data_IF_272738851483
#
_entry.id   IF_272738851483
#
_cell.length_a   1.000
_cell.length_b   1.000
_cell.length_c   1.000
_cell.angle_alpha   90.00
_cell.angle_beta   90.00
_cell.angle_gamma   90.00
#
_symmetry.space_group_name_H-M   'P 1'
#
loop_
_entity.id
_entity.type
_entity.pdbx_description
1 polymer ?
#
# COMPACT_ATOMS: atom_id res chain seq x y z
N UNK A 1 -47.12 31.82 -2.53
CA UNK A 1 -46.44 30.46 -1.88
C UNK A 1 -46.43 30.15 -0.52
N UNK A 2 -47.02 31.76 0.22
CA UNK A 2 -47.47 31.98 2.00
C UNK A 2 -48.33 31.72 1.81
N UNK A 3 -49.37 30.88 1.57
CA UNK A 3 -51.13 30.62 1.75
C UNK A 3 -51.00 29.23 2.33
N UNK A 4 -49.97 28.58 1.03
CA UNK A 4 -50.16 27.13 0.94
C UNK A 4 -50.17 26.39 2.21
N UNK A 5 -49.16 27.02 3.36
CA UNK A 5 -48.41 26.10 3.96
C UNK A 5 -49.44 26.47 5.34
N UNK A 6 -49.88 27.59 5.44
CA UNK A 6 -51.00 27.53 6.77
C UNK A 6 -51.92 26.40 6.10
N UNK A 7 -52.89 26.41 5.41
CA UNK A 7 -53.85 25.55 4.51
C UNK A 7 -53.46 23.65 5.30
N UNK A 8 -52.07 23.53 4.85
CA UNK A 8 -51.20 22.27 4.90
C UNK A 8 -51.40 21.99 6.57
N UNK A 9 -51.15 23.31 7.54
CA UNK A 9 -51.18 23.11 8.60
C UNK A 9 -52.07 22.63 9.41
N UNK A 10 -52.80 23.41 9.10
CA UNK A 10 -54.35 23.27 9.78
C UNK A 10 -54.95 21.72 9.39
N UNK A 11 -55.17 21.52 8.10
CA UNK A 11 -55.46 20.20 7.53
C UNK A 11 -54.70 19.28 8.09
N UNK A 12 -53.57 19.33 8.41
CA UNK A 12 -52.84 18.18 9.46
C UNK A 12 -52.94 18.48 10.42
N UNK A 13 -53.48 19.05 11.39
CA UNK A 13 -53.88 19.54 12.72
C UNK A 13 -55.44 18.64 12.82
N UNK A 14 -56.18 19.01 11.88
CA UNK A 14 -57.39 18.45 11.97
C UNK A 14 -57.58 17.23 11.23
N UNK A 15 -56.65 16.12 10.76
CA UNK A 15 -56.32 14.86 10.47
C UNK A 15 -55.59 14.29 11.59
N UNK A 16 -54.95 14.73 12.41
CA UNK A 16 -54.55 14.29 13.42
C UNK A 16 -55.21 13.55 14.62
N UNK A 17 -55.59 15.23 14.90
CA UNK A 17 -56.79 14.88 16.13
C UNK A 17 -58.13 13.64 15.89
N UNK A 18 -58.33 13.80 14.49
CA UNK A 18 -59.05 12.27 14.12
C UNK A 18 -58.67 11.09 14.19
N UNK A 19 -57.52 11.27 13.55
CA UNK A 19 -56.90 9.37 13.44
C UNK A 19 -56.26 9.11 15.04
N UNK A 20 -56.20 10.79 16.05
CA UNK A 20 -55.69 9.91 17.16
C UNK A 20 -56.84 9.94 18.01
N UNK A 21 -57.81 10.09 17.34
CA UNK A 21 -58.87 9.90 18.59
C UNK A 21 -59.60 8.35 18.77
N UNK A 22 -59.89 8.43 20.30
CA UNK A 22 -60.54 7.51 21.06
C UNK A 22 -61.84 7.16 20.93
N UNK A 23 -62.10 6.20 19.87
CA UNK A 23 -63.70 6.03 20.04
C UNK A 23 -64.47 5.23 21.38
N UNK A 24 -63.35 4.90 22.56
CA UNK A 24 -63.66 4.26 23.68
C UNK A 24 -64.63 5.69 24.66
N UNK A 25 -64.01 6.72 24.14
CA UNK A 25 -64.62 7.96 24.75
C UNK A 25 -65.99 8.27 24.41
N UNK A 26 -66.33 7.78 23.67
CA UNK A 26 -68.26 8.19 23.19
C UNK A 26 -68.89 7.41 24.05
N UNK A 27 -68.87 6.15 24.37
CA UNK A 27 -69.79 5.50 25.25
C UNK A 27 -70.91 6.21 26.65
N UNK A 28 -69.71 6.69 27.07
CA UNK A 28 -70.35 7.28 28.43
C UNK A 28 -70.91 6.62 29.42
N UNK A 29 -70.81 5.57 29.87
CA UNK A 29 -72.16 4.39 30.05
C UNK A 29 -71.97 5.07 31.57
N UNK A 30 -70.67 5.36 32.19
CA UNK A 30 -70.73 5.51 33.48
C UNK A 30 -71.75 6.96 34.38
N UNK A 31 -71.99 7.77 33.20
CA UNK A 31 -72.23 9.48 33.47
C UNK A 31 -73.72 9.04 32.47
N UNK A 32 -74.02 8.12 31.70
CA UNK A 32 -75.50 8.55 30.94
C UNK A 32 -76.30 7.33 31.59
N UNK A 33 -76.14 6.58 32.16
CA UNK A 33 -76.76 5.19 32.14
C UNK A 33 -76.92 3.88 31.06
N UNK A 34 -78.23 3.21 31.24
CA UNK A 34 -78.30 1.95 30.43
C UNK A 34 -79.26 2.78 29.33
N UNK A 35 -80.18 3.78 29.42
CA UNK A 35 -80.92 4.00 28.29
C UNK A 35 -80.54 5.22 27.77
N UNK A 36 -79.49 6.22 27.73
CA UNK A 36 -78.44 7.40 27.09
C UNK A 36 -77.20 7.12 26.64
N UNK A 37 -76.63 5.98 27.26
CA UNK A 37 -75.40 5.62 26.67
C UNK A 37 -75.24 5.56 24.90
N UNK A 38 -73.94 6.11 24.41
CA UNK A 38 -73.63 5.80 23.17
C UNK A 38 -72.66 4.62 22.88
N UNK A 39 -72.92 3.33 23.13
CA UNK A 39 -72.33 2.73 22.87
C UNK A 39 -72.19 2.29 21.25
N UNK A 40 -73.54 2.62 20.55
CA UNK A 40 -73.53 2.13 19.77
C UNK A 40 -73.55 2.80 18.56
N UNK A 41 -72.60 4.21 19.25
CA UNK A 41 -71.83 5.26 18.20
C UNK A 41 -70.64 4.65 18.33
N UNK A 42 -70.34 4.02 18.89
CA UNK A 42 -68.26 3.42 18.25
C UNK A 42 -68.00 3.22 17.39
N UNK A 43 -68.77 1.83 17.10
CA UNK A 43 -68.35 1.10 15.85
C UNK A 43 -68.87 2.03 14.62
N UNK A 44 -69.30 3.01 14.14
CA UNK A 44 -69.76 4.29 13.17
C UNK A 44 -68.28 4.89 13.49
N UNK A 45 -67.59 5.35 14.59
CA UNK A 45 -67.06 6.55 14.99
C UNK A 45 -65.49 5.60 14.89
N UNK A 46 -65.76 4.57 14.80
CA UNK A 46 -64.05 3.75 14.57
C UNK A 46 -64.12 3.11 12.76
N UNK A 47 -65.15 2.94 12.01
CA UNK A 47 -64.84 3.10 10.98
C UNK A 47 -64.80 4.18 10.33
N UNK A 48 -65.32 5.67 10.70
CA UNK A 48 -64.83 6.53 10.52
C UNK A 48 -63.70 7.28 10.86
N UNK A 49 -62.73 7.02 11.64
CA UNK A 49 -61.63 7.07 12.16
C UNK A 49 -60.29 6.12 11.40
N UNK A 50 -61.00 4.63 10.91
CA UNK A 50 -59.92 3.99 10.14
C UNK A 50 -59.38 4.56 9.05
N UNK A 51 -61.20 5.23 8.15
CA UNK A 51 -60.88 6.23 6.93
C UNK A 51 -59.81 6.96 6.70
N UNK A 52 -59.93 7.62 7.91
CA UNK A 52 -58.61 9.11 7.76
C UNK A 52 -57.28 8.28 8.32
N UNK A 53 -57.16 7.25 9.11
CA UNK A 53 -55.98 6.78 8.86
C UNK A 53 -55.35 5.90 7.48
N UNK A 54 -55.94 5.63 6.79
CA UNK A 54 -55.50 5.15 5.94
C UNK A 54 -54.85 6.13 4.81
N UNK A 55 -55.07 7.59 5.12
CA UNK A 55 -54.13 8.56 4.41
C UNK A 55 -53.19 9.36 5.01
N UNK A 56 -51.95 8.99 4.73
CA UNK A 56 -50.42 9.60 5.24
C UNK A 56 -50.20 10.69 5.57
N UNK A 57 -50.39 11.39 6.73
CA UNK A 57 -49.95 12.84 6.98
C UNK A 57 -49.03 13.23 6.33
N UNK A 58 -48.18 12.58 5.76
CA UNK A 58 -46.60 13.24 4.87
C UNK A 58 -46.41 13.43 3.42
N UNK A 59 -47.93 13.23 3.21
CA UNK A 59 -48.11 13.42 1.52
C UNK A 59 -49.00 14.63 1.51
N UNK A 60 -49.78 15.44 2.84
CA UNK A 60 -50.15 16.40 2.88
C UNK A 60 -49.85 17.67 2.05
N UNK A 61 -48.44 18.12 1.66
CA UNK A 61 -47.62 18.93 1.30
C UNK A 61 -47.47 19.05 -0.49
N UNK A 62 -47.74 17.59 -1.11
CA UNK A 62 -48.54 17.24 -2.70
C UNK A 62 -49.67 17.35 -2.73
N UNK A 63 -50.67 17.87 -1.84
CA UNK A 63 -51.99 18.00 -2.23
C UNK A 63 -52.30 19.48 -2.80
N UNK A 64 -53.09 19.67 -4.05
CA UNK A 64 -53.54 21.03 -3.99
C UNK A 64 -54.41 21.89 -3.24
N UNK A 65 -54.44 23.03 -2.72
CA UNK A 65 -55.34 23.88 -1.79
C UNK A 65 -57.04 23.23 -1.81
N UNK A 66 -57.59 22.68 -2.58
CA UNK A 66 -59.09 22.81 -2.69
C UNK A 66 -58.86 21.44 -1.95
N UNK A 67 -57.99 20.33 -2.43
CA UNK A 67 -58.18 18.93 -1.62
C UNK A 67 -58.03 19.02 -0.05
N UNK A 68 -56.90 19.73 -0.01
CA UNK A 68 -56.34 19.91 1.62
C UNK A 68 -57.83 20.36 2.74
N UNK A 69 -58.36 21.49 1.62
CA UNK A 69 -59.80 21.98 2.34
C UNK A 69 -60.95 20.98 2.47
N UNK A 70 -61.07 20.23 1.16
CA UNK A 70 -62.01 19.21 1.64
C UNK A 70 -61.42 17.87 2.63
N UNK A 71 -59.92 17.50 2.70
CA UNK A 71 -59.69 16.90 3.58
C UNK A 71 -59.70 17.43 5.42
N UNK A 72 -59.36 19.13 5.08
CA UNK A 72 -59.61 19.21 6.55
C UNK A 72 -61.17 19.38 6.72
N UNK A 73 -62.07 19.87 5.68
CA UNK A 73 -63.71 19.99 6.20
C UNK A 73 -64.36 18.38 6.41
N UNK A 74 -63.78 17.39 5.94
CA UNK A 74 -64.33 16.04 6.03
C UNK A 74 -63.81 15.72 7.80
N UNK A 75 -62.87 16.20 8.04
CA UNK A 75 -61.85 15.76 9.12
C UNK A 75 -62.74 16.92 10.68
N UNK A 76 -62.99 18.20 10.14
CA UNK A 76 -63.37 18.93 11.09
C UNK A 76 -65.26 18.34 11.02
N UNK A 77 -66.07 18.36 10.26
CA UNK A 77 -67.12 17.78 10.04
C UNK A 77 -67.76 16.48 11.11
N UNK A 78 -66.63 15.35 11.00
CA UNK A 78 -66.71 14.58 12.09
C UNK A 78 -66.19 14.66 13.19
N UNK A 79 -65.15 15.31 13.67
CA UNK A 79 -65.13 15.45 14.81
C UNK A 79 -65.59 16.20 15.39
N UNK A 80 -66.29 17.17 14.72
CA UNK A 80 -67.50 18.04 15.24
C UNK A 80 -68.96 16.72 15.75
N UNK A 81 -69.21 15.71 15.51
CA UNK A 81 -69.57 14.74 15.51
C UNK A 81 -70.06 14.10 16.98
N UNK A 82 -68.25 13.99 16.98
CA UNK A 82 -67.83 13.35 18.28
C UNK A 82 -67.73 14.67 19.50
N UNK A 83 -67.34 15.40 19.08
CA UNK A 83 -67.74 16.75 20.34
C UNK A 83 -69.22 16.50 20.94
N UNK A 84 -69.96 17.24 19.80
CA UNK A 84 -71.85 16.56 19.62
C UNK A 84 -72.28 15.58 20.78
N UNK A 85 -71.60 14.62 20.54
CA UNK A 85 -71.68 13.11 21.46
C UNK A 85 -71.00 13.43 22.81
N UNK A 86 -69.54 13.68 22.75
CA UNK A 86 -69.31 14.58 24.25
C UNK A 86 -70.01 15.53 24.99
N UNK A 87 -70.74 16.46 24.45
CA UNK A 87 -71.33 17.51 25.02
C UNK A 87 -73.05 16.84 25.32
N UNK A 88 -73.71 15.78 25.18
CA UNK A 88 -74.88 15.53 25.04
C UNK A 88 -75.48 15.94 26.65
N UNK A 89 -76.17 16.52 26.53
CA UNK A 89 -76.91 16.96 28.11
C UNK A 89 -78.74 15.93 28.21
N UNK A 90 -78.56 14.68 29.19
CA UNK A 90 -79.30 13.96 29.17
C UNK A 90 -80.67 14.95 30.11
N UNK A 91 -80.45 16.08 30.82
CA UNK A 91 -81.73 16.99 31.08
C UNK A 91 -82.40 17.34 30.06
N UNK A 92 -82.27 17.63 28.62
CA UNK A 92 -82.28 18.43 27.77
C UNK A 92 -83.91 18.00 27.72
N UNK A 93 -84.71 18.81 26.48
CA UNK A 93 -85.88 18.30 26.11
C UNK A 93 -85.86 17.57 25.14
N UNK A 94 -86.82 16.23 25.04
CA UNK A 94 -86.53 14.95 24.01
C UNK A 94 -84.58 14.82 23.93
N UNK A 95 -84.18 14.46 25.09
CA UNK A 95 -82.54 13.66 24.84
C UNK A 95 -82.60 12.40 24.21
N UNK A 96 -83.77 11.88 24.18
CA UNK A 96 -83.59 10.05 23.42
C UNK A 96 -83.86 10.47 22.39
N UNK A 97 -84.74 11.51 21.33
CA UNK A 97 -84.65 11.43 19.90
C UNK A 97 -83.36 12.26 19.37
N UNK A 98 -82.48 13.18 20.41
CA UNK A 98 -81.76 13.32 20.14
C UNK A 98 -80.45 12.39 20.28
N UNK A 99 -80.30 11.59 20.89
CA UNK A 99 -79.23 11.02 20.46
C UNK A 99 -79.41 9.90 19.84
N UNK A 100 -80.49 9.25 19.57
CA UNK A 100 -80.61 8.41 18.29
C UNK A 100 -80.52 9.05 16.90
N UNK A 101 -80.86 10.82 16.54
CA UNK A 101 -80.66 11.14 15.92
C UNK A 101 -79.11 11.65 15.58
N UNK A 102 -78.61 11.92 16.58
CA UNK A 102 -76.63 11.50 16.97
C UNK A 102 -76.31 10.40 16.14
N UNK A 103 -76.63 9.15 16.78
CA UNK A 103 -76.18 8.34 16.13
C UNK A 103 -76.15 8.03 14.46
N UNK A 104 -77.74 7.92 14.18
CA UNK A 104 -78.09 7.69 12.74
C UNK A 104 -77.04 9.04 11.71
N UNK A 105 -76.97 9.82 12.23
CA UNK A 105 -76.69 11.14 11.77
C UNK A 105 -74.71 10.51 11.37
N UNK A 106 -74.05 10.25 12.91
CA UNK A 106 -72.67 9.49 12.47
C UNK A 106 -72.50 8.50 11.55
N UNK A 107 -73.82 7.58 11.70
CA UNK A 107 -73.57 6.40 10.64
C UNK A 107 -73.78 6.81 9.58
N UNK A 108 -74.25 7.51 8.83
CA UNK A 108 -74.56 8.62 7.65
C UNK A 108 -73.58 8.75 7.36
N UNK A 109 -72.67 9.95 8.02
CA UNK A 109 -71.61 10.86 7.90
C UNK A 109 -70.66 9.82 7.29
N UNK A 110 -70.49 8.39 7.25
CA UNK A 110 -69.45 7.71 6.72
C UNK A 110 -69.57 7.70 5.54
N UNK A 111 -70.55 7.66 4.69
CA UNK A 111 -70.62 7.33 3.18
C UNK A 111 -70.64 8.36 2.67
N UNK A 112 -70.50 10.16 3.66
CA UNK A 112 -70.05 11.20 2.58
C UNK A 112 -68.46 11.87 2.57
N UNK A 113 -68.23 11.08 3.80
CA UNK A 113 -66.72 11.45 4.20
C UNK A 113 -65.84 10.56 3.01
N UNK A 114 -66.05 9.27 3.05
CA UNK A 114 -66.02 7.81 2.27
C UNK A 114 -65.65 8.31 0.86
N UNK A 115 -66.95 8.88 0.06
CA UNK A 115 -67.14 9.60 -1.07
C UNK A 115 -66.53 10.91 -1.50
N UNK A 116 -65.92 11.54 -0.25
CA UNK A 116 -65.14 13.10 -0.29
C UNK A 116 -63.74 12.93 -0.53
N UNK A 117 -63.06 11.63 0.36
CA UNK A 117 -61.99 11.40 0.64
C UNK A 117 -60.88 10.07 -0.40
N UNK A 118 -62.36 9.84 -0.78
CA UNK A 118 -61.58 8.17 -1.39
C UNK A 118 -60.19 8.34 -1.92
N UNK A 119 -60.48 9.20 -3.12
CA UNK A 119 -59.66 9.95 -4.06
C UNK A 119 -58.07 9.94 -3.80
N UNK A 120 -58.29 10.82 -2.53
CA UNK A 120 -57.07 11.46 -1.81
C UNK A 120 -56.03 9.59 -1.32
N UNK A 121 -57.55 8.93 -0.82
CA UNK A 121 -56.73 7.40 -0.11
C UNK A 121 -56.33 7.06 -0.89
N UNK A 122 -56.52 6.75 -2.13
CA UNK A 122 -56.01 6.28 -3.52
C UNK A 122 -54.57 7.03 -3.62
N UNK A 123 -54.31 7.94 -3.85
CA UNK A 123 -53.21 9.04 -4.34
C UNK A 123 -52.22 8.87 -3.26
N UNK A 124 -52.44 8.85 -1.63
CA UNK A 124 -51.46 8.64 -1.00
C UNK A 124 -50.80 7.02 -0.70
N UNK A 125 -52.00 5.89 -1.32
CA UNK A 125 -51.37 4.98 -1.07
C UNK A 125 -50.11 4.61 -2.86
N UNK A 126 -50.58 5.45 -3.90
CA UNK A 126 -49.71 5.05 -4.89
C UNK A 126 -48.53 5.27 -4.41
N UNK A 127 -48.45 6.52 -3.83
CA UNK A 127 -47.02 7.28 -3.54
C UNK A 127 -46.45 6.33 -1.92
N UNK A 128 -46.84 6.06 -1.82
CA UNK A 128 -46.32 4.98 -0.70
C UNK A 128 -45.80 3.93 -1.38
N UNK A 129 -46.19 2.94 -2.47
CA UNK A 129 -45.56 2.07 -3.42
C UNK A 129 -44.24 2.60 -3.58
N UNK A 130 -44.11 3.79 -4.65
CA UNK A 130 -43.14 4.39 -4.96
C UNK A 130 -41.78 4.55 -4.37
N UNK A 131 -42.39 4.95 -3.07
CA UNK A 131 -40.74 5.02 -1.69
C UNK A 131 -40.08 3.99 -1.67
N UNK A 132 -40.74 3.08 -1.13
CA UNK A 132 -40.60 1.32 -1.49
C UNK A 132 -39.50 0.94 -2.17
N UNK A 133 -40.14 1.22 -3.78
CA UNK A 133 -39.20 0.64 -4.65
C UNK A 133 -37.63 1.37 -4.71
N UNK A 134 -37.64 2.63 -4.64
CA UNK A 134 -36.75 3.11 -4.39
C UNK A 134 -35.39 3.16 -3.16
N UNK A 135 -36.13 3.02 -1.99
CA UNK A 135 -35.36 2.33 -1.09
C UNK A 135 -34.75 1.09 -1.67
N UNK A 136 -35.15 0.15 -2.25
CA UNK A 136 -34.58 -0.94 -2.54
C UNK A 136 -33.44 -0.66 -3.77
N UNK A 137 -33.40 0.50 -4.22
CA UNK A 137 -32.57 0.50 -5.64
C UNK A 137 -31.33 1.46 -4.56
N UNK A 138 -31.79 2.32 -4.17
CA UNK A 138 -30.83 2.81 -3.22
C UNK A 138 -29.81 1.99 -2.07
N UNK A 139 -30.45 0.67 -1.75
CA UNK A 139 -29.67 0.31 -1.21
C UNK A 139 -28.91 -1.33 -1.91
N UNK A 140 -29.44 -1.25 -3.46
CA UNK A 140 -28.63 -2.55 -3.95
C UNK A 140 -27.47 -0.87 -4.63
N UNK A 141 -27.60 -0.20 -5.06
CA UNK A 141 -26.51 0.84 -5.65
C UNK A 141 -25.25 0.75 -4.18
N UNK A 142 -26.09 1.03 -3.08
CA UNK A 142 -24.65 1.26 -1.94
C UNK A 142 -24.10 -0.10 -1.89
N UNK A 143 -24.87 -0.98 -1.87
CA UNK A 143 -23.91 -2.43 -1.42
C UNK A 143 -22.80 -2.71 -2.82
N UNK A 144 -23.35 -2.36 -3.91
CA UNK A 144 -22.30 -2.67 -5.03
C UNK A 144 -20.98 -2.04 -5.33
N UNK A 145 -21.64 -1.00 -4.47
CA UNK A 145 -20.75 0.24 -4.48
C UNK A 145 -19.21 -0.27 -3.33
N UNK A 146 -20.21 -0.73 -2.33
CA UNK A 146 -19.40 -1.29 -1.14
C UNK A 146 -18.77 -2.78 -1.59
N UNK A 147 -19.10 -2.90 -2.66
CA UNK A 147 -18.42 -4.62 -3.28
C UNK A 147 -17.28 -4.13 -3.87
N UNK A 148 -17.35 -2.85 -5.03
CA UNK A 148 -16.28 -2.17 -6.12
C UNK A 148 -15.03 -1.76 -5.20
N UNK A 149 -15.53 -1.34 -3.88
CA UNK A 149 -14.51 -1.01 -2.93
C UNK A 149 -13.51 -2.21 -2.34
N UNK A 150 -14.35 -3.34 -2.08
CA UNK A 150 -13.61 -4.18 -1.66
C UNK A 150 -12.35 -4.90 -2.63
N UNK A 151 -12.99 -5.09 -3.71
CA UNK A 151 -12.62 -5.34 -4.96
C UNK A 151 -11.53 -4.26 -4.90
N UNK A 152 -11.16 -3.35 -5.22
CA UNK A 152 -10.31 -2.37 -5.84
C UNK A 152 -9.29 -2.52 -4.10
N UNK A 153 -9.63 -2.57 -3.28
CA UNK A 153 -8.51 -2.86 -2.15
C UNK A 153 -7.83 -3.89 -2.25
N UNK A 154 -8.22 -5.05 -2.76
CA UNK A 154 -7.80 -6.06 -2.52
C UNK A 154 -6.84 -5.76 -3.98
N UNK A 155 -7.54 -5.21 -4.76
CA UNK A 155 -5.98 -5.00 -6.57
C UNK A 155 -4.91 -4.41 -6.13
N UNK A 156 -5.19 -3.16 -5.04
CA UNK A 156 -4.45 -2.45 -4.65
C UNK A 156 -3.43 -2.70 -3.93
N UNK A 157 -3.92 -3.75 -2.67
CA UNK A 157 -2.68 -4.83 -1.94
C UNK A 157 -1.90 -5.72 -2.83
N UNK A 158 -2.86 -6.65 -4.11
CA UNK A 158 -1.89 -7.72 -5.14
C UNK A 158 -0.91 -6.33 -6.05
N UNK A 159 -1.15 -5.31 -6.37
CA UNK A 159 -0.11 -4.43 -7.22
C UNK A 159 1.08 -4.07 -6.18
N UNK A 160 0.45 -3.70 -5.11
CA UNK A 160 1.31 -3.30 -4.32
C UNK A 160 2.64 -4.37 -3.70
N UNK A 161 2.11 -5.68 -3.46
CA UNK A 161 3.23 -6.90 -3.29
C UNK A 161 4.04 -7.15 -4.96
N UNK A 162 3.17 -6.72 -5.84
CA UNK A 162 3.44 -7.07 -7.25
C UNK A 162 4.74 -6.44 -7.28
N UNK A 163 5.03 -4.69 -6.95
CA UNK A 163 5.53 -3.84 -6.94
C UNK A 163 6.98 -3.88 -6.39
N UNK A 164 6.57 -4.68 -5.08
CA UNK A 164 7.51 -4.91 -4.42
C UNK A 164 8.37 -6.04 -4.47
N UNK A 165 7.84 -7.04 -4.85
CA UNK A 165 8.54 -7.54 -6.37
C UNK A 165 9.62 -7.55 -6.89
N UNK A 166 8.85 -6.93 -7.73
CA UNK A 166 10.15 -5.86 -8.85
C UNK A 166 10.83 -5.21 -8.61
N UNK A 167 10.85 -4.50 -7.59
CA UNK A 167 11.56 -4.19 -6.86
C UNK A 167 12.61 -4.37 -6.08
N UNK A 168 12.53 -4.97 -5.78
CA UNK A 168 13.64 -6.49 -4.89
C UNK A 168 14.39 -7.32 -6.39
N UNK A 169 13.48 -7.83 -7.23
CA UNK A 169 14.48 -8.20 -8.44
C UNK A 169 15.22 -6.71 -9.38
N UNK A 170 14.88 -5.88 -9.35
CA UNK A 170 15.63 -4.86 -9.66
C UNK A 170 16.91 -4.72 -9.20
N UNK A 171 16.92 -4.70 -7.45
CA UNK A 171 17.65 -4.48 -6.80
C UNK A 171 19.00 -5.51 -6.64
N UNK A 172 18.64 -6.83 -6.93
CA UNK A 172 19.06 -7.37 -7.25
C UNK A 172 20.15 -7.53 -8.25
N UNK A 173 19.22 -7.46 -9.59
CA UNK A 173 19.93 -7.24 -10.88
C UNK A 173 20.76 -6.41 -10.84
N UNK A 174 20.86 -5.17 -10.39
CA UNK A 174 21.42 -4.44 -10.01
C UNK A 174 23.14 -5.11 -9.27
N UNK A 175 22.74 -5.16 -7.98
CA UNK A 175 23.56 -5.58 -7.90
C UNK A 175 24.49 -7.34 -8.23
N UNK A 176 23.81 -7.40 -9.05
CA UNK A 176 24.47 -9.13 -9.66
C UNK A 176 25.47 -8.14 -10.88
N UNK A 177 25.08 -7.11 -11.51
CA UNK A 177 25.36 -6.25 -12.92
C UNK A 177 26.32 -5.48 -12.14
N UNK A 178 26.83 -5.05 -10.92
CA UNK A 178 27.57 -4.11 -10.82
C UNK A 178 28.94 -5.24 -10.19
N UNK A 179 28.67 -6.27 -9.33
CA UNK A 179 29.60 -7.09 -9.43
C UNK A 179 30.04 -7.81 -9.99
N UNK A 180 29.43 -8.62 -11.22
CA UNK A 180 29.56 -9.05 -12.50
C UNK A 180 30.81 -8.26 -13.56
N UNK A 181 30.33 -6.33 -13.48
CA UNK A 181 31.06 -6.31 -14.70
C UNK A 181 32.80 -5.86 -13.78
N UNK A 182 32.82 -5.13 -12.89
CA UNK A 182 33.77 -4.97 -11.55
C UNK A 182 34.71 -6.53 -11.60
N UNK A 183 34.31 -7.60 -11.34
CA UNK A 183 34.50 -9.46 -11.70
C UNK A 183 35.15 -9.36 -12.74
N UNK A 184 34.63 -8.81 -13.47
CA UNK A 184 35.57 -9.37 -15.49
C UNK A 184 35.97 -7.78 -15.14
N UNK A 185 36.41 -7.08 -14.92
CA UNK A 185 37.57 -5.89 -15.25
C UNK A 185 38.69 -6.78 -14.15
N UNK A 186 38.99 -6.99 -13.10
CA UNK A 186 39.68 -7.47 -12.34
C UNK A 186 39.92 -8.99 -13.01
N UNK A 187 39.20 -9.43 -13.96
CA UNK A 187 39.79 -10.80 -14.30
C UNK A 187 40.61 -10.52 -15.36
N UNK A 188 40.45 -9.61 -16.39
CA UNK A 188 40.80 -9.17 -17.91
C UNK A 188 42.15 -8.07 -17.50
N UNK A 189 41.84 -7.65 -16.35
CA UNK A 189 43.36 -6.68 -15.95
C UNK A 189 44.41 -7.82 -14.96
N UNK A 190 44.06 -8.72 -14.35
CA UNK A 190 45.02 -10.19 -14.19
C UNK A 190 45.00 -10.86 -15.12
N UNK A 191 44.47 -10.91 -16.45
CA UNK A 191 44.99 -11.60 -17.52
C UNK A 191 46.46 -10.66 -18.39
N UNK A 192 45.98 -9.36 -18.30
CA UNK A 192 46.69 -8.74 -19.20
C UNK A 192 48.20 -8.65 -18.16
N UNK A 193 48.31 -8.25 -17.19
CA UNK A 193 49.34 -8.59 -16.06
C UNK A 193 50.32 -9.61 -16.22
N UNK A 194 49.59 -10.98 -16.57
CA UNK A 194 49.90 -12.31 -16.38
C UNK A 194 50.33 -12.32 -18.05
N UNK A 195 50.08 -12.10 -18.83
CA UNK A 195 51.09 -11.62 -19.90
C UNK A 195 52.12 -10.61 -19.89
N UNK A 196 51.99 -9.87 -19.28
CA UNK A 196 53.33 -9.00 -19.31
C UNK A 196 54.34 -9.45 -18.45
N UNK A 197 54.07 -10.18 -17.43
CA UNK A 197 54.55 -10.90 -16.79
C UNK A 197 55.22 -12.02 -17.55
N UNK A 198 54.44 -12.83 -18.05
CA UNK A 198 55.42 -14.02 -19.44
C UNK A 198 56.57 -12.88 -20.16
N UNK A 199 56.08 -11.80 -20.79
CA UNK A 199 57.25 -11.22 -21.52
C UNK A 199 58.39 -10.58 -20.71
N UNK A 200 58.18 -9.67 -19.46
CA UNK A 200 59.47 -9.66 -18.50
C UNK A 200 60.31 -10.97 -18.59
N UNK A 201 59.36 -11.89 -18.12
CA UNK A 201 60.47 -13.75 -17.72
C UNK A 201 61.33 -13.72 -19.15
N UNK A 202 60.48 -13.55 -19.84
CA UNK A 202 61.68 -13.83 -21.50
C UNK A 202 62.59 -13.09 -21.10
N UNK A 203 62.37 -11.72 -21.36
CA UNK A 203 63.37 -10.32 -21.20
C UNK A 203 64.93 -10.94 -20.54
N UNK A 204 63.74 -10.64 -19.10
CA UNK A 204 64.99 -11.13 -18.20
C UNK A 204 65.62 -12.80 -18.07
N UNK A 205 65.52 -13.82 -19.08
CA UNK A 205 66.10 -14.72 -19.40
C UNK A 205 67.19 -14.18 -20.47
N UNK A 206 66.84 -13.61 -21.57
CA UNK A 206 67.54 -13.23 -22.71
C UNK A 206 68.72 -12.43 -22.19
N UNK A 207 68.71 -11.44 -20.99
CA UNK A 207 69.72 -10.61 -20.75
C UNK A 207 70.39 -11.36 -20.02
N UNK A 208 69.77 -12.48 -18.92
CA UNK A 208 70.98 -13.38 -18.28
C UNK A 208 71.98 -13.98 -18.87
N UNK A 209 71.42 -14.69 -19.99
CA UNK A 209 71.89 -15.65 -21.34
C UNK A 209 72.80 -14.61 -22.01
N UNK A 210 72.15 -13.58 -22.45
CA UNK A 210 73.32 -12.54 -22.76
C UNK A 210 74.42 -11.83 -22.10
N UNK A 211 74.40 -11.42 -20.63
CA UNK A 211 75.19 -11.25 -19.83
C UNK A 211 76.12 -12.70 -19.63
N UNK A 212 75.54 -13.74 -19.66
CA UNK A 212 76.46 -14.79 -19.32
C UNK A 212 77.23 -15.00 -20.84
N UNK A 213 77.16 -14.92 -21.80
CA UNK A 213 77.55 -14.79 -22.76
C UNK A 213 78.59 -13.83 -22.74
N UNK A 214 78.57 -12.29 -22.60
CA UNK A 214 79.03 -11.18 -22.52
C UNK A 214 80.29 -11.34 -21.58
N UNK A 215 80.52 -12.23 -20.91
CA UNK A 215 81.13 -12.84 -19.86
C UNK A 215 82.33 -13.46 -20.37
N UNK A 216 81.63 -14.80 -20.93
CA UNK A 216 82.64 -15.31 -21.49
C UNK A 216 83.33 -15.02 -22.47
N UNK A 217 82.43 -14.40 -23.22
CA UNK A 217 83.55 -13.54 -24.49
C UNK A 217 84.23 -12.53 -24.10
N UNK A 218 83.74 -12.01 -23.29
CA UNK A 218 85.10 -10.74 -22.43
C UNK A 218 86.32 -11.82 -21.29
N UNK A 219 86.21 -12.74 -21.38
CA UNK A 219 87.57 -13.22 -21.14
C UNK A 219 88.34 -14.25 -22.13
N UNK A 220 87.80 -14.17 -22.97
CA UNK A 220 88.49 -14.70 -23.97
C UNK A 220 88.97 -13.73 -25.30
N UNK A 221 88.49 -12.16 -25.15
CA UNK A 221 88.64 -10.73 -26.00
C UNK A 221 90.37 -10.54 -25.89
N UNK A 222 90.87 -11.31 -25.16
CA UNK A 222 92.83 -11.18 -25.09
C UNK A 222 93.85 -11.73 -26.25
N UNK A 223 92.89 -12.70 -26.93
CA UNK A 223 93.25 -13.88 -27.74
C UNK A 223 93.20 -13.78 -28.95
N UNK A 224 92.64 -12.42 -29.03
CA UNK A 224 92.61 -11.42 -30.73
C UNK A 224 93.11 -10.47 -30.82
N UNK A 225 94.38 -10.80 -32.04
CA UNK A 225 95.14 -9.98 -32.13
C UNK A 225 94.57 -8.73 -32.44
N UNK A 226 93.66 -7.80 -33.19
CA UNK A 226 93.31 -6.69 -33.38
C UNK A 226 92.49 -6.14 -32.25
N UNK A 227 92.80 -6.69 -31.05
CA UNK A 227 91.63 -5.78 -29.48
C UNK A 227 92.37 -6.27 -28.33
N UNK A 228 94.07 -6.60 -28.92
CA UNK A 228 94.86 -6.86 -27.85
C UNK A 228 95.58 -5.05 -27.69
N UNK A 229 95.59 -4.64 -25.73
CA UNK A 229 95.71 -3.30 -25.94
C UNK A 229 96.99 -3.41 -26.32
N UNK A 230 97.95 -2.32 -26.68
CA UNK A 230 99.24 -2.35 -27.36
C UNK A 230 99.86 -1.28 -25.91
N UNK A 231 99.15 -0.76 -25.24
CA UNK A 231 99.68 0.15 -24.25
C UNK A 231 98.51 0.27 -22.58
N UNK A 232 99.41 0.63 -21.88
CA UNK A 232 98.40 0.40 -20.23
C UNK A 232 96.94 1.51 -20.09
N UNK A 233 97.19 2.44 -20.68
CA UNK A 233 96.29 3.76 -20.89
C UNK A 233 95.07 2.28 -22.10
N UNK A 234 95.26 1.97 -23.04
CA UNK A 234 94.29 1.59 -23.88
C UNK A 234 93.58 -0.26 -23.07
N UNK A 235 94.44 -0.90 -21.93
CA UNK A 235 94.19 -1.73 -21.25
C UNK A 235 93.27 -1.54 -20.07
N UNK A 236 93.53 -0.16 -19.67
CA UNK A 236 92.41 0.55 -18.82
C UNK A 236 91.33 1.00 -19.35
N UNK A 237 91.46 1.42 -20.79
CA UNK A 237 90.26 2.22 -21.34
C UNK A 237 89.14 0.43 -21.72
N UNK A 238 89.66 -0.56 -21.90
CA UNK A 238 89.36 -1.50 -22.48
C UNK A 238 88.71 -2.24 -21.30
N UNK A 239 89.02 -2.43 -20.25
CA UNK A 239 88.78 -2.98 -19.09
C UNK A 239 87.31 -1.55 -18.48
N UNK A 240 87.84 -0.46 -18.42
CA UNK A 240 86.03 0.08 -17.75
C UNK A 240 85.48 -0.04 -18.83
N UNK A 241 85.39 -0.10 -20.12
CA UNK A 241 84.53 -0.37 -21.20
C UNK A 241 83.86 -1.36 -20.74
N UNK A 242 84.46 -2.35 -20.57
CA UNK A 242 83.69 -3.67 -19.86
C UNK A 242 82.96 -3.84 -19.36
N UNK A 243 83.24 -3.14 -18.38
CA UNK A 243 82.80 -2.93 -16.40
C UNK A 243 81.88 -2.14 -16.69
N UNK A 244 81.74 -1.15 -17.48
CA UNK A 244 80.17 -0.15 -17.99
C UNK A 244 79.06 -0.98 -18.67
N UNK A 245 79.46 -1.85 -19.42
CA UNK A 245 78.99 -2.69 -20.57
C UNK A 245 78.18 -3.85 -19.63
N UNK A 246 78.80 -4.58 -18.60
CA UNK A 246 78.26 -4.85 -17.74
C UNK A 246 77.51 -4.75 -16.33
N UNK A 247 77.85 -3.50 -15.76
CA UNK A 247 77.13 -2.86 -14.85
C UNK A 247 75.68 -2.48 -15.71
N UNK A 248 75.63 -2.09 -16.92
CA UNK A 248 74.25 -2.12 -17.69
C UNK A 248 73.34 -3.09 -17.89
N UNK A 249 73.82 -4.22 -18.42
CA UNK A 249 73.57 -5.43 -18.82
C UNK A 249 72.56 -6.00 -17.39
N UNK A 250 73.48 -6.03 -16.26
CA UNK A 250 73.18 -5.86 -14.80
C UNK A 250 72.25 -5.21 -14.09
N UNK A 251 71.99 -4.00 -14.17
CA UNK A 251 70.89 -3.01 -14.32
C UNK A 251 69.67 -3.67 -15.06
N UNK A 252 69.94 -3.60 -16.22
CA UNK A 252 68.43 -3.78 -17.43
C UNK A 252 68.18 -5.48 -16.57
N UNK A 253 68.97 -6.19 -16.34
CA UNK A 253 68.11 -7.77 -15.52
C UNK A 253 67.94 -7.05 -14.18
N UNK A 254 68.14 -6.65 -13.76
CA UNK A 254 67.47 -6.29 -11.94
C UNK A 254 66.31 -5.78 -12.44
N UNK A 255 65.93 -4.73 -13.43
CA UNK A 255 65.08 -3.67 -13.57
C UNK A 255 63.78 -4.87 -14.25
N UNK A 256 64.36 -5.84 -14.79
CA UNK A 256 63.55 -6.60 -15.50
C UNK A 256 63.04 -7.69 -14.62
N UNK A 257 63.66 -8.32 -13.79
CA UNK A 257 63.63 -9.01 -13.02
C UNK A 257 62.21 -8.40 -11.57
N UNK A 258 62.44 -7.29 -11.50
CA UNK A 258 61.58 -6.55 -10.30
C UNK A 258 60.57 -6.09 -11.48
N UNK A 259 60.11 -5.94 -12.73
CA UNK A 259 59.10 -5.57 -13.44
C UNK A 259 58.29 -7.02 -13.60
N UNK A 260 58.83 -7.95 -13.31
CA UNK A 260 58.62 -9.43 -13.60
C UNK A 260 57.14 -9.77 -12.01
N UNK A 261 58.28 -9.47 -11.32
CA UNK A 261 57.58 -9.04 -9.98
C UNK A 261 56.63 -8.86 -9.36
N UNK A 262 56.52 -7.70 -10.14
CA UNK A 262 55.51 -6.72 -9.89
C UNK A 262 54.14 -6.92 -10.59
N UNK A 263 54.31 -7.25 -11.95
CA UNK A 263 53.56 -7.64 -12.65
C UNK A 263 52.75 -9.22 -12.89
N UNK A 264 53.67 -10.24 -11.52
CA UNK A 264 52.88 -11.07 -11.04
C UNK A 264 52.46 -11.14 -9.78
N UNK A 265 53.01 -10.17 -9.00
CA UNK A 265 51.79 -9.73 -7.71
C UNK A 265 50.46 -9.03 -8.53
N UNK A 266 50.66 -8.21 -9.11
CA UNK A 266 49.21 -8.08 -9.36
C UNK A 266 48.33 -8.39 -10.25
N UNK A 267 48.70 -9.29 -10.88
CA UNK A 267 47.70 -10.53 -11.74
C UNK A 267 47.27 -11.11 -10.63
N UNK A 268 47.73 -11.69 -9.62
CA UNK A 268 47.21 -12.82 -8.32
C UNK A 268 46.49 -11.75 -7.38
N UNK A 269 46.80 -10.50 -7.05
CA UNK A 269 46.24 -9.52 -6.76
C UNK A 269 44.82 -9.85 -6.82
N UNK A 270 45.04 -9.19 -8.87
CA UNK A 270 43.53 -9.45 -9.61
C UNK A 270 42.73 -10.19 -9.72
N UNK A 271 43.48 -11.58 -9.58
CA UNK A 271 42.53 -13.10 -9.59
C UNK A 271 41.91 -13.02 -8.03
N UNK A 272 42.54 -12.70 -6.75
CA UNK A 272 41.97 -13.05 -5.97
C UNK A 272 40.78 -11.67 -5.86
N UNK A 273 41.30 -10.50 -6.26
CA UNK A 273 39.87 -9.84 -6.17
C UNK A 273 38.12 -10.47 -6.58
N UNK A 274 38.54 -10.85 -8.05
CA UNK A 274 37.77 -11.55 -8.96
C UNK A 274 37.35 -12.82 -8.14
N UNK A 275 37.96 -13.62 -7.67
CA UNK A 275 37.16 -14.96 -6.91
C UNK A 275 36.75 -14.31 -5.61
N UNK A 276 37.14 -13.48 -4.93
CA UNK A 276 36.35 -12.86 -3.90
C UNK A 276 35.01 -11.97 -4.72
N UNK A 277 35.14 -11.34 -5.40
CA UNK A 277 33.41 -10.63 -5.88
C UNK A 277 32.82 -11.77 -6.86
N UNK A 278 33.28 -12.61 -7.46
CA UNK A 278 32.17 -13.86 -7.87
C UNK A 278 31.87 -14.74 -6.70
N UNK A 279 32.27 -14.86 -5.64
CA UNK A 279 31.81 -15.36 -4.10
C UNK A 279 30.91 -14.63 -3.34
N UNK A 280 30.89 -13.38 -3.65
CA UNK A 280 30.37 -12.08 -2.75
C UNK A 280 28.81 -12.71 -2.42
N UNK A 281 28.49 -12.53 -3.56
CA UNK A 281 26.91 -12.91 -3.87
C UNK A 281 25.92 -13.90 -3.08
N UNK A 282 27.19 -15.31 -2.96
CA UNK A 282 26.88 -16.19 -2.53
C UNK A 282 26.86 -16.17 -0.99
N UNK A 283 27.88 -15.31 -0.35
CA UNK A 283 28.64 -15.22 1.04
C UNK A 283 27.29 -14.19 1.36
N UNK A 284 26.58 -13.30 1.02
CA UNK A 284 25.58 -12.40 1.31
C UNK A 284 24.13 -12.70 1.81
N UNK A 285 23.76 -14.31 0.44
CA UNK A 285 22.62 -14.59 0.27
C UNK A 285 22.43 -15.32 1.56
N UNK A 286 23.89 -16.37 1.93
CA UNK A 286 23.98 -17.42 2.57
C UNK A 286 24.21 -16.74 4.42
N UNK A 287 23.82 -15.63 4.55
CA UNK A 287 24.02 -14.64 5.59
C UNK A 287 23.31 -15.07 6.40
N UNK A 288 21.79 -15.05 5.68
CA UNK A 288 20.90 -14.46 6.47
C UNK A 288 20.23 -13.61 7.29
N UNK A 289 19.25 -12.95 7.21
CA UNK A 289 19.13 -11.04 7.77
C UNK A 289 20.26 -10.00 8.23
N UNK A 290 19.41 -9.10 8.29
CA UNK A 290 20.09 -7.44 7.53
C UNK A 290 21.72 -7.23 8.68
N UNK A 291 21.89 -7.49 10.00
CA UNK A 291 22.89 -7.75 10.57
C UNK A 291 24.07 -8.37 9.80
N UNK A 292 23.98 -9.48 9.66
CA UNK A 292 25.28 -10.21 9.22
C UNK A 292 25.45 -10.20 7.69
N UNK A 293 24.63 -9.32 6.69
CA UNK A 293 24.73 -8.91 5.31
C UNK A 293 25.43 -7.72 5.57
N UNK A 294 25.50 -6.89 6.45
CA UNK A 294 26.69 -5.74 7.15
C UNK A 294 28.10 -6.24 7.17
N UNK A 295 27.93 -7.08 8.39
CA UNK A 295 29.09 -8.00 8.77
C UNK A 295 30.05 -8.29 7.13
N UNK A 296 29.07 -9.31 6.02
CA UNK A 296 29.85 -10.06 5.09
C UNK A 296 30.18 -9.35 4.34
N UNK A 297 29.15 -8.20 4.21
CA UNK A 297 29.75 -7.09 3.34
C UNK A 297 31.15 -6.28 3.56
N UNK A 298 31.45 -5.62 5.34
CA UNK A 298 32.28 -5.22 5.42
C UNK A 298 33.89 -6.23 5.18
N UNK A 299 33.48 -7.23 6.15
CA UNK A 299 34.55 -8.54 5.53
C UNK A 299 34.89 -8.79 4.21
N UNK A 300 34.01 -8.57 2.98
CA UNK A 300 34.14 -8.71 1.91
C UNK A 300 35.16 -7.40 1.05
N UNK A 301 34.07 -6.16 1.56
CA UNK A 301 35.30 -5.53 1.57
C UNK A 301 36.44 -5.17 1.68
N UNK A 302 37.08 -5.26 3.31
CA UNK A 302 38.25 -5.53 3.16
C UNK A 302 39.41 -6.79 2.68
N UNK A 303 38.65 -8.22 2.30
CA UNK A 303 39.22 -9.23 1.38
C UNK A 303 39.29 -8.50 0.04
N UNK A 304 38.57 -7.65 -0.67
CA UNK A 304 38.63 -7.25 -1.89
C UNK A 304 39.99 -6.02 -1.78
N UNK A 305 39.82 -4.92 -1.20
CA UNK A 305 40.49 -4.11 -1.40
C UNK A 305 41.67 -4.01 -0.02
N UNK A 306 41.82 -4.56 0.89
CA UNK A 306 43.19 -4.45 1.54
C UNK A 306 44.57 -5.10 0.70
N UNK A 307 45.32 -4.56 1.05
CA UNK A 307 47.05 -4.84 0.77
C UNK A 307 47.05 -6.57 0.75
N UNK A 308 47.39 -7.35 -0.27
CA UNK A 308 47.84 -8.54 0.02
C UNK A 308 48.86 -8.99 -0.37
N UNK A 309 49.77 -9.58 0.75
CA UNK A 309 51.16 -9.98 0.30
C UNK A 309 51.33 -11.36 -0.61
N UNK A 310 51.46 -11.17 -1.98
CA UNK A 310 51.65 -12.78 -3.18
C UNK A 310 52.83 -13.60 -3.02
N UNK A 311 53.79 -13.24 -1.99
CA UNK A 311 55.36 -13.58 -2.14
C UNK A 311 56.17 -12.97 -3.65
N UNK A 312 55.55 -12.26 -4.67
CA UNK A 312 55.88 -11.73 -5.35
C UNK A 312 56.32 -10.30 -5.40
N UNK A 313 55.84 -9.79 -4.30
CA UNK A 313 56.37 -8.58 -3.67
C UNK A 313 56.12 -8.37 -2.08
N UNK A 314 56.64 -8.05 -0.95
CA UNK A 314 56.70 -8.13 -0.12
C UNK A 314 56.37 -6.60 0.47
N UNK A 315 54.96 -6.75 1.09
CA UNK A 315 54.37 -5.45 1.97
C UNK A 315 54.76 -5.31 2.96
N UNK A 316 55.80 -3.48 3.03
CA UNK A 316 56.28 -2.73 3.90
C UNK A 316 55.21 -2.84 4.39
N UNK A 317 54.98 -2.99 6.25
CA UNK A 317 53.88 -2.84 7.34
C UNK A 317 52.47 -3.26 6.94
N UNK A 318 52.29 -4.35 8.18
CA UNK A 318 51.00 -5.14 8.31
C UNK A 318 50.29 -3.97 9.34
N UNK A 319 49.75 -3.07 8.69
CA UNK A 319 48.62 -2.69 9.26
C UNK A 319 47.97 -3.23 9.31
N UNK A 320 47.59 -4.25 10.43
CA UNK A 320 46.50 -5.23 10.71
C UNK A 320 45.03 -4.75 10.85
N UNK A 321 44.32 -4.52 9.69
CA UNK A 321 43.36 -3.69 9.48
C UNK A 321 41.70 -5.14 9.74
N UNK A 322 42.39 -5.82 9.85
CA UNK A 322 41.15 -7.04 10.87
C UNK A 322 41.79 -7.78 11.55
N UNK A 323 41.82 -7.47 13.24
CA UNK A 323 41.80 -9.26 14.21
C UNK A 323 40.29 -9.10 14.62
N UNK A 324 40.02 -10.16 14.26
CA UNK A 324 38.58 -10.84 15.27
C UNK A 324 37.68 -11.47 14.87
N UNK A 325 37.46 -12.45 13.66
CA UNK A 325 35.76 -13.37 13.33
C UNK A 325 35.59 -13.95 14.52
N UNK A 326 36.14 -13.96 15.88
CA UNK A 326 36.12 -14.33 17.30
C UNK A 326 34.71 -13.27 17.92
N UNK A 327 34.83 -11.86 17.43
CA UNK A 327 34.67 -10.79 18.20
C UNK A 327 33.22 -10.19 17.78
N UNK A 328 33.01 -10.65 16.28
CA UNK A 328 31.97 -10.06 15.61
C UNK A 328 30.65 -11.50 15.76
N UNK A 329 31.15 -12.26 16.20
CA UNK A 329 30.12 -13.43 16.51
C UNK A 329 29.63 -13.02 17.88
N UNK A 330 27.94 -12.67 18.24
CA UNK A 330 27.86 -12.60 19.53
C UNK A 330 27.64 -13.99 20.32
N UNK A 331 28.54 -14.23 21.79
CA UNK A 331 28.42 -15.68 22.17
C UNK A 331 27.08 -16.03 22.04
N UNK A 332 26.63 -16.74 21.21
CA UNK A 332 25.55 -17.81 20.86
C UNK A 332 25.98 -18.85 21.78
N UNK A 333 26.48 -18.98 23.13
CA UNK A 333 26.40 -20.05 24.02
C UNK A 333 27.08 -20.00 25.20
N UNK A 334 26.02 -18.54 26.25
CA UNK A 334 26.04 -18.66 27.58
C UNK A 334 24.86 -17.96 28.25
N UNK A 335 23.35 -18.22 28.20
CA UNK A 335 22.67 -18.25 29.12
C UNK A 335 21.42 -18.66 29.09
N UNK A 336 20.99 -19.88 29.06
CA UNK A 336 20.00 -21.03 29.56
C UNK A 336 20.59 -21.06 31.14
N UNK A 337 19.69 -20.31 32.15
CA UNK A 337 19.97 -20.60 33.50
C UNK A 337 19.10 -19.67 33.88
#
# INVERSE_FOLDING_TARGET
MADNSKIVDAARTSLKRIQDFGSTKLPRTERLGEDYNFNAAVEPADRLIGLFRQFPEQFLDDLPPTHLNNLKSAADSTFNYFEQILSFDPKASDAYGTRQTLITSLDNHYETVFNSISSLIAFGATRLRDFSAIEGQARAAVQAAKDEVGSFAADMRAQQEEARRILDDVRRIAAEQGVSQQSSYFKSEGESHETIAKDWRWQTIYLAAGLGVFAALSTFLHKWSVLSPTNNYEAIQLSLSKLLIFAVIGFLLVLSARNFLASKHNAIVNRHRYNALLTFNALVDAAGGEDRRDIVLTYAAACIFSPQDTGYAKSSEKTEIVPNIIQALPKLGSAGG
#
